data_IF_355195639755
#
_entry.id   IF_355195639755
#
_cell.length_a   1.000
_cell.length_b   1.000
_cell.length_c   1.000
_cell.angle_alpha   90.00
_cell.angle_beta   90.00
_cell.angle_gamma   90.00
#
_symmetry.space_group_name_H-M   'P 1'
#
loop_
_entity.id
_entity.type
_entity.pdbx_description
1 polymer ?
#
# COMPACT_ATOMS: atom_id res chain seq x y z
N UNK A 1 -34.75 26.13 22.17
CA UNK A 1 -34.20 26.68 21.01
C UNK A 1 -33.18 25.79 20.31
N UNK A 2 -33.71 24.74 19.47
CA UNK A 2 -32.49 23.93 18.91
C UNK A 2 -32.04 24.76 18.02
N UNK A 3 -30.63 25.20 17.65
CA UNK A 3 -29.74 25.54 17.09
C UNK A 3 -29.61 24.51 16.03
N UNK A 4 -29.90 24.64 14.37
CA UNK A 4 -29.51 23.71 13.68
C UNK A 4 -28.51 24.44 13.14
N UNK A 5 -27.52 24.36 13.35
CA UNK A 5 -25.63 24.02 12.63
C UNK A 5 -26.31 24.12 11.07
N UNK A 6 -26.60 24.85 10.36
CA UNK A 6 -26.50 23.90 8.98
C UNK A 6 -24.98 23.68 8.99
N UNK A 7 -24.31 22.32 8.73
CA UNK A 7 -23.39 22.27 8.12
C UNK A 7 -23.44 22.70 6.97
N UNK A 8 -22.91 23.68 7.19
CA UNK A 8 -22.07 24.45 5.17
C UNK A 8 -21.28 23.20 4.70
N UNK A 9 -22.02 23.04 4.09
CA UNK A 9 -21.24 21.75 2.71
C UNK A 9 -19.88 22.35 2.72
N UNK A 10 -18.82 21.20 3.22
CA UNK A 10 -17.09 21.62 2.63
C UNK A 10 -17.42 21.51 1.13
N UNK A 11 -16.80 22.36 0.25
CA UNK A 11 -16.92 22.37 -1.27
C UNK A 11 -15.69 21.68 -1.36
N UNK A 12 -14.19 21.59 -0.47
CA UNK A 12 -13.23 21.05 -0.38
C UNK A 12 -12.53 20.60 0.88
N UNK A 13 -11.65 19.62 0.92
CA UNK A 13 -11.16 18.77 1.87
C UNK A 13 -10.06 18.49 1.29
N UNK A 14 -8.84 18.47 1.96
CA UNK A 14 -7.70 17.41 1.88
C UNK A 14 -6.90 16.67 3.38
N UNK A 15 -7.00 15.64 3.18
CA UNK A 15 -6.36 14.82 4.60
C UNK A 15 -4.41 14.95 4.70
N UNK A 16 -4.14 15.23 5.46
CA UNK A 16 -2.77 15.41 5.65
C UNK A 16 -2.20 13.90 5.25
N UNK A 17 -1.22 14.08 3.96
CA UNK A 17 -0.07 12.94 3.68
C UNK A 17 0.93 13.57 4.08
N UNK A 18 2.06 12.55 3.91
CA UNK A 18 3.39 12.79 3.56
C UNK A 18 3.72 12.04 2.59
N UNK A 19 5.15 12.40 2.04
CA UNK A 19 6.05 11.64 1.44
C UNK A 19 6.50 10.24 2.22
N UNK A 20 6.38 8.93 1.34
CA UNK A 20 6.38 7.49 2.48
C UNK A 20 8.34 7.48 2.86
N UNK A 21 8.26 7.02 3.81
CA UNK A 21 10.05 6.40 3.83
C UNK A 21 10.51 6.08 3.48
N UNK A 22 9.96 4.79 2.42
CA UNK A 22 10.11 3.78 1.44
C UNK A 22 9.09 4.26 0.10
N UNK A 23 9.43 3.93 -0.93
CA UNK A 23 8.35 3.85 -2.00
C UNK A 23 8.95 2.44 -2.41
N UNK A 24 8.20 1.33 -2.61
CA UNK A 24 8.26 0.13 -2.92
C UNK A 24 6.78 -0.17 -3.94
N UNK A 25 5.39 -0.78 -3.04
CA UNK A 25 4.08 -0.54 -3.57
C UNK A 25 3.23 0.11 -3.37
N UNK A 26 2.41 0.22 -3.86
CA UNK A 26 1.35 1.13 -3.22
C UNK A 26 0.70 1.38 -2.17
N UNK A 27 0.23 -0.21 -1.49
CA UNK A 27 -0.35 -0.63 -0.17
C UNK A 27 0.51 0.00 0.96
N UNK A 28 2.00 -0.25 0.74
CA UNK A 28 3.06 -0.12 1.78
C UNK A 28 3.36 1.28 1.52
N UNK A 29 3.45 2.37 0.52
CA UNK A 29 3.64 3.55 0.36
C UNK A 29 2.72 4.43 0.81
N UNK A 30 1.77 4.24 0.72
CA UNK A 30 0.22 4.29 1.83
C UNK A 30 0.20 4.58 3.16
N UNK A 31 0.83 3.34 3.68
CA UNK A 31 1.21 3.42 5.28
C UNK A 31 1.94 4.29 5.52
N UNK A 32 3.20 4.23 4.86
CA UNK A 32 4.23 5.03 5.42
C UNK A 32 3.96 6.73 5.06
N UNK A 33 3.45 6.84 3.96
CA UNK A 33 2.67 8.35 3.83
C UNK A 33 2.03 8.81 4.60
N UNK A 34 0.81 7.96 5.91
CA UNK A 34 0.43 8.14 6.77
C UNK A 34 1.39 8.00 7.77
N UNK A 35 2.37 7.44 8.11
CA UNK A 35 3.12 6.89 9.42
C UNK A 35 4.20 8.66 9.06
N UNK A 36 4.64 9.12 7.84
CA UNK A 36 5.02 9.72 7.79
C UNK A 36 4.83 11.22 8.27
N UNK A 37 3.39 11.32 8.50
CA UNK A 37 2.19 12.63 8.11
C UNK A 37 2.79 13.19 10.40
N UNK A 38 3.08 12.13 11.53
CA UNK A 38 2.87 12.25 12.47
C UNK A 38 3.74 10.93 12.79
N UNK A 39 5.42 11.25 12.74
CA UNK A 39 6.39 10.00 12.85
C UNK A 39 6.73 9.57 14.40
N UNK A 40 6.21 10.64 15.50
CA UNK A 40 6.23 10.83 16.56
C UNK A 40 5.11 9.38 17.18
N UNK A 41 3.93 9.32 16.56
CA UNK A 41 2.91 8.98 17.17
C UNK A 41 2.79 7.46 16.47
N UNK A 42 3.35 7.54 15.05
CA UNK A 42 2.96 6.30 14.38
C UNK A 42 3.84 5.19 14.02
N UNK A 43 5.33 6.10 14.39
CA UNK A 43 6.27 5.09 14.36
C UNK A 43 6.47 3.32 15.12
N UNK A 44 5.84 3.31 15.58
CA UNK A 44 5.81 1.74 16.21
C UNK A 44 5.22 0.82 15.24
N UNK A 45 3.95 1.34 14.67
CA UNK A 45 3.45 0.63 13.54
C UNK A 45 4.32 0.08 12.61
N UNK A 46 4.83 0.66 12.03
CA UNK A 46 6.09 -0.02 11.00
C UNK A 46 7.45 -0.62 11.50
N UNK A 47 7.84 -0.14 13.27
CA UNK A 47 8.99 -0.70 14.26
C UNK A 47 9.02 -1.97 14.46
N UNK A 48 8.18 -2.96 14.22
CA UNK A 48 7.35 -3.89 14.68
C UNK A 48 7.10 -4.96 13.70
N UNK A 49 6.72 -4.75 12.65
CA UNK A 49 6.40 -4.79 11.21
C UNK A 49 7.52 -4.69 9.98
N UNK A 50 7.10 -5.30 8.87
CA UNK A 50 8.63 -5.15 7.45
C UNK A 50 10.20 -5.56 8.22
N UNK A 51 9.93 -6.20 9.13
CA UNK A 51 11.25 -7.16 9.35
C UNK A 51 11.49 -8.57 8.70
N UNK A 52 10.39 -9.29 8.26
CA UNK A 52 10.57 -10.75 7.56
C UNK A 52 10.46 -10.56 6.22
N UNK A 53 11.31 -11.01 5.76
CA UNK A 53 10.79 -10.97 4.26
C UNK A 53 10.54 -12.51 3.76
N UNK A 54 9.59 -12.56 2.72
CA UNK A 54 8.55 -13.92 2.23
C UNK A 54 9.01 -13.72 1.03
N UNK A 55 9.74 -14.72 0.48
CA UNK A 55 9.82 -14.71 -1.11
C UNK A 55 9.23 -16.34 -1.08
N UNK A 56 7.93 -15.86 -2.51
CA UNK A 56 7.13 -17.13 -2.94
C UNK A 56 7.31 -17.78 -4.19
N UNK A 57 7.43 -18.89 -4.23
CA UNK A 57 7.47 -19.48 -5.46
C UNK A 57 6.44 -19.59 -6.38
N UNK A 58 6.46 -18.58 -7.90
CA UNK A 58 7.66 -19.56 -8.53
C UNK A 58 8.48 -18.35 -8.71
N UNK A 59 9.13 -17.91 -7.74
CA UNK A 59 10.56 -17.05 -8.13
C UNK A 59 11.05 -17.27 -9.56
N UNK A 60 11.83 -18.38 -9.39
CA UNK A 60 12.79 -18.65 -10.43
C UNK A 60 12.26 -19.79 -11.50
N UNK A 61 10.96 -19.30 -11.88
CA UNK A 61 10.17 -20.09 -12.95
C UNK A 61 9.19 -19.09 -13.73
N UNK A 62 9.09 -17.81 -13.56
CA UNK A 62 8.56 -17.17 -13.91
C UNK A 62 8.97 -15.63 -14.32
N UNK A 63 8.95 -14.96 -15.17
CA UNK A 63 9.26 -13.28 -14.88
C UNK A 63 9.17 -12.37 -13.92
N UNK A 64 8.20 -12.75 -13.46
CA UNK A 64 7.68 -11.67 -12.33
C UNK A 64 7.87 -12.78 -10.85
N UNK A 65 9.09 -12.62 -10.02
CA UNK A 65 9.57 -12.67 -8.76
C UNK A 65 8.95 -11.83 -7.87
N UNK A 66 7.93 -12.86 -6.69
CA UNK A 66 7.27 -11.33 -5.94
C UNK A 66 7.82 -11.88 -4.64
N UNK A 67 8.86 -10.65 -4.52
CA UNK A 67 9.46 -10.67 -2.85
C UNK A 67 8.27 -9.70 -2.34
N UNK A 68 8.08 -10.08 -0.93
CA UNK A 68 6.80 -8.97 0.18
C UNK A 68 7.58 -8.92 1.37
N UNK A 69 7.05 -8.29 2.09
CA UNK A 69 7.54 -8.33 3.85
C UNK A 69 6.27 -9.01 4.19
N UNK A 70 6.54 -10.02 5.19
CA UNK A 70 5.88 -10.97 5.66
C UNK A 70 4.52 -9.86 6.76
N UNK A 71 3.01 -10.05 6.27
CA UNK A 71 1.97 -9.76 6.76
C UNK A 71 1.68 -8.53 6.23
N UNK A 72 2.72 -7.69 5.41
CA UNK A 72 2.29 -6.72 4.74
C UNK A 72 0.35 -6.59 3.98
N UNK A 73 0.09 -8.11 3.74
CA UNK A 73 -1.31 -7.88 3.83
C UNK A 73 -2.16 -8.39 4.33
N UNK A 74 -1.72 -8.38 5.81
CA UNK A 74 -2.70 -8.56 6.94
C UNK A 74 -2.77 -6.90 7.34
N UNK A 75 -3.60 -5.91 6.89
CA UNK A 75 -3.92 -4.98 7.27
C UNK A 75 -4.39 -4.52 8.89
N UNK A 76 -4.50 -5.94 9.16
CA UNK A 76 -4.89 -6.05 10.96
C UNK A 76 -3.59 -5.65 11.56
N UNK A 77 -2.47 -5.68 11.19
CA UNK A 77 -0.98 -5.51 11.64
C UNK A 77 -0.63 -3.91 12.06
N UNK A 78 -1.80 -3.15 11.39
CA UNK A 78 -1.56 -1.73 11.30
C UNK A 78 -2.53 -1.30 12.48
N UNK A 79 -3.28 -1.70 13.06
CA UNK A 79 -4.26 -1.69 14.15
C UNK A 79 -3.70 -0.54 14.92
N UNK A 80 -2.84 -0.47 15.91
CA UNK A 80 -1.97 0.11 16.66
C UNK A 80 -2.14 1.98 16.55
N UNK A 81 -1.61 2.49 15.11
CA UNK A 81 -2.17 3.42 14.65
C UNK A 81 -3.17 3.78 13.83
N UNK A 82 -4.05 2.74 13.51
CA UNK A 82 -5.33 3.11 12.12
C UNK A 82 -6.14 2.23 12.82
N UNK A 83 -7.51 2.54 12.29
CA UNK A 83 -8.96 1.90 12.38
C UNK A 83 -8.57 1.50 10.57
N UNK A 84 -9.22 0.31 10.33
CA UNK A 84 -9.37 -0.02 9.18
C UNK A 84 -10.91 -0.67 8.61
N UNK A 85 -11.53 -0.39 7.71
CA UNK A 85 -12.36 -1.19 7.35
C UNK A 85 -12.41 -1.51 5.77
N UNK A 86 -13.38 -1.99 5.52
CA UNK A 86 -13.33 -2.44 3.92
C UNK A 86 -14.67 -2.21 4.00
N UNK A 87 -15.35 -1.71 2.54
CA UNK A 87 -16.55 -1.89 2.66
C UNK A 87 -16.32 -2.69 1.07
N UNK A 88 -17.22 -3.85 1.05
CA UNK A 88 -17.72 -4.38 -0.23
C UNK A 88 -18.13 -3.45 -1.34
N UNK A 89 -18.14 -3.81 -2.69
CA UNK A 89 -18.51 -3.26 -3.77
C UNK A 89 -19.98 -3.08 -4.08
N UNK A 90 -20.91 -3.72 -3.23
CA UNK A 90 -22.22 -4.09 -3.77
C UNK A 90 -22.83 -3.18 -2.58
N UNK A 91 -22.24 -2.57 -1.56
CA UNK A 91 -22.63 -1.63 -0.70
C UNK A 91 -22.61 -0.02 -0.83
N UNK A 92 -21.52 0.37 -2.15
CA UNK A 92 -21.30 1.05 -2.33
C UNK A 92 -22.07 1.90 -3.53
N UNK A 93 -22.50 0.70 -4.60
CA UNK A 93 -23.55 0.80 -5.96
C UNK A 93 -23.39 2.09 -6.74
N UNK A 94 -24.20 2.84 -6.92
CA UNK A 94 -24.37 4.30 -8.00
C UNK A 94 -23.11 5.49 -6.93
N UNK A 95 -22.93 4.81 -5.93
CA UNK A 95 -23.04 6.62 -5.09
C UNK A 95 -21.55 6.29 -4.85
N UNK A 96 -20.69 6.12 -5.72
CA UNK A 96 -19.14 6.10 -5.31
C UNK A 96 -19.20 7.36 -5.12
N UNK A 97 -19.21 8.33 -5.80
CA UNK A 97 -18.47 9.87 -5.82
C UNK A 97 -18.92 10.52 -4.24
N UNK A 98 -20.07 10.20 -3.57
CA UNK A 98 -20.65 10.91 -2.64
C UNK A 98 -20.16 10.40 -1.35
N UNK A 99 -19.81 8.39 -1.59
CA UNK A 99 -19.30 7.66 -0.79
C UNK A 99 -18.22 7.87 -0.49
N UNK A 100 -17.24 8.39 -1.42
CA UNK A 100 -15.42 9.05 -0.84
C UNK A 100 -15.72 10.11 -0.20
N UNK A 101 -16.65 11.20 -1.13
CA UNK A 101 -16.46 12.43 -0.19
C UNK A 101 -16.79 12.49 1.36
N UNK A 102 -17.88 11.86 1.58
CA UNK A 102 -18.09 11.43 3.14
C UNK A 102 -17.10 10.50 3.80
N UNK A 103 -16.92 9.64 3.01
CA UNK A 103 -15.51 9.01 3.93
C UNK A 103 -14.19 10.48 4.09
N UNK A 104 -14.18 10.92 3.54
CA UNK A 104 -12.64 12.19 3.65
C UNK A 104 -13.87 13.10 4.51
N UNK A 105 -14.64 13.60 4.84
CA UNK A 105 -15.33 14.19 5.38
C UNK A 105 -15.35 13.79 7.02
N UNK A 106 -15.46 12.50 7.25
CA UNK A 106 -15.30 11.77 8.54
C UNK A 106 -13.93 11.44 8.77
N UNK A 107 -12.86 11.99 7.72
CA UNK A 107 -11.56 11.91 8.06
C UNK A 107 -10.76 10.20 7.64
N UNK A 108 -12.02 9.43 6.53
CA UNK A 108 -11.43 7.88 6.53
C UNK A 108 -10.82 9.11 5.21
N UNK A 109 -9.42 7.67 4.93
CA UNK A 109 -9.14 7.72 3.76
C UNK A 109 -9.44 6.56 2.69
N UNK A 110 -8.99 6.67 1.58
CA UNK A 110 -9.61 5.42 0.86
C UNK A 110 -8.60 4.83 -0.04
N UNK A 111 -8.82 3.56 -0.36
CA UNK A 111 -7.71 2.61 -0.97
C UNK A 111 -8.77 1.23 -1.67
N UNK A 112 -8.21 1.16 -2.87
CA UNK A 112 -8.76 0.08 -3.09
C UNK A 112 -8.28 0.41 -4.99
N UNK A 113 -8.38 -1.28 -5.49
CA UNK A 113 -8.02 -1.70 -7.14
C UNK A 113 -9.05 -1.11 -7.95
N UNK A 114 -8.65 -0.67 -9.30
CA UNK A 114 -8.65 0.34 -10.08
C UNK A 114 -8.71 -0.09 -11.81
N UNK A 115 -9.17 -0.12 -12.77
CA UNK A 115 -8.80 0.23 -13.84
C UNK A 115 -8.16 1.27 -14.91
N UNK A 116 -6.75 1.38 -14.62
CA UNK A 116 -5.57 2.55 -15.11
C UNK A 116 -5.94 3.13 -16.94
N UNK A 117 -6.67 2.36 -17.27
CA UNK A 117 -7.36 2.58 -18.55
C UNK A 117 -7.94 3.80 -18.64
N UNK A 118 -9.04 4.19 -17.46
CA UNK A 118 -9.60 5.17 -17.70
C UNK A 118 -9.56 6.57 -16.64
N UNK A 119 -8.30 6.34 -16.41
CA UNK A 119 -7.54 7.27 -15.71
C UNK A 119 -6.54 8.37 -16.50
N UNK A 120 -6.80 9.65 -16.25
CA UNK A 120 -5.98 10.15 -17.89
C UNK A 120 -4.67 10.49 -17.12
N UNK A 121 -4.14 10.29 -16.10
CA UNK A 121 -2.73 10.87 -15.24
C UNK A 121 -2.27 9.63 -15.55
N UNK A 122 -2.60 8.43 -15.69
CA UNK A 122 -1.52 7.10 -15.86
C UNK A 122 -1.15 6.85 -17.29
N UNK A 123 0.56 7.01 -17.96
CA UNK A 123 0.67 6.97 -18.91
C UNK A 123 0.36 5.88 -19.98
N UNK A 124 -0.23 4.38 -19.46
CA UNK A 124 -1.07 3.79 -20.33
C UNK A 124 -2.59 4.37 -20.61
N UNK A 125 -3.39 5.16 -19.98
CA UNK A 125 -4.53 5.71 -20.48
C UNK A 125 -5.02 5.52 -21.77
N UNK A 126 -6.02 5.50 -22.03
CA UNK A 126 -6.24 4.48 -23.27
C UNK A 126 -5.76 3.88 -24.32
N UNK A 127 -4.45 2.93 -23.53
CA UNK A 127 -3.70 1.98 -24.45
C UNK A 127 -3.86 0.76 -24.43
N UNK A 128 -3.59 0.40 -23.12
CA UNK A 128 -4.12 -0.63 -22.32
C UNK A 128 -5.03 -0.94 -20.86
N UNK A 129 -5.58 -1.93 -20.61
CA UNK A 129 -6.21 -2.12 -19.25
C UNK A 129 -5.33 -2.64 -18.62
N UNK A 130 -5.16 -2.27 -17.14
CA UNK A 130 -3.87 -2.65 -16.57
C UNK A 130 -4.89 -2.53 -14.70
N UNK A 131 -4.49 -3.46 -13.34
CA UNK A 131 -5.27 -3.48 -12.46
C UNK A 131 -3.93 -2.37 -11.50
N UNK A 132 -4.19 -1.32 -11.32
CA UNK A 132 -3.87 -0.67 -9.99
C UNK A 132 -4.54 -0.82 -8.83
N UNK A 133 -3.40 -0.09 -7.93
CA UNK A 133 -4.62 0.60 -6.22
C UNK A 133 -4.17 1.84 -6.08
N UNK A 134 -5.36 2.89 -5.87
CA UNK A 134 -5.27 4.05 -5.65
C UNK A 134 -5.53 4.44 -4.35
N UNK A 135 -4.85 5.75 -3.84
CA UNK A 135 -4.97 6.42 -2.74
C UNK A 135 -5.68 7.77 -2.79
N UNK A 136 -6.75 7.51 -2.46
CA UNK A 136 -7.71 8.81 -2.12
C UNK A 136 -7.60 9.49 -1.27
N UNK A 137 -7.04 10.71 -0.84
CA UNK A 137 -7.23 11.56 0.48
C UNK A 137 -7.66 12.76 0.41
N UNK A 138 -8.54 13.75 -0.09
CA UNK A 138 -9.14 14.61 -1.00
C UNK A 138 -9.95 14.58 -1.82
N UNK A 139 -10.91 15.62 -1.83
CA UNK A 139 -11.80 16.44 -2.94
C UNK A 139 -11.46 18.10 -3.32
N UNK A 140 -12.06 18.21 -4.35
CA UNK A 140 -12.49 19.64 -4.57
C UNK A 140 -13.82 19.76 -5.66
N UNK A 141 -15.14 19.86 -4.72
CA UNK A 141 -16.07 19.76 -5.29
C UNK A 141 -16.59 20.64 -6.88
N UNK A 142 -15.66 22.06 -6.46
CA UNK A 142 -16.01 23.05 -7.19
C UNK A 142 -15.69 22.80 -8.81
N UNK A 143 -14.49 22.15 -8.73
CA UNK A 143 -13.55 21.60 -9.50
C UNK A 143 -14.06 20.09 -10.23
N UNK A 144 -15.08 19.45 -9.16
CA UNK A 144 -15.42 17.99 -9.38
C UNK A 144 -13.60 17.01 -9.52
N UNK A 145 -12.96 17.07 -8.90
CA UNK A 145 -11.63 16.40 -8.87
C UNK A 145 -11.36 16.11 -7.60
N UNK A 146 -10.72 14.41 -7.40
CA UNK A 146 -10.00 14.23 -6.26
C UNK A 146 -8.57 14.42 -6.01
N UNK A 147 -7.91 14.04 -4.83
CA UNK A 147 -6.62 14.19 -4.56
C UNK A 147 -6.32 12.69 -4.27
N UNK A 148 -5.19 12.08 -5.53
CA UNK A 148 -4.90 10.80 -5.12
C UNK A 148 -3.03 10.68 -5.17
N UNK A 149 -3.07 9.61 -4.88
CA UNK A 149 -1.55 9.78 -4.89
C UNK A 149 -1.30 7.89 -5.23
N UNK A 150 -0.17 8.02 -6.22
CA UNK A 150 -0.38 6.56 -7.16
C UNK A 150 1.09 6.60 -7.74
N UNK A 151 1.34 5.27 -8.34
CA UNK A 151 2.46 5.43 -9.45
C UNK A 151 1.56 5.75 -10.45
N UNK A 152 1.51 6.95 -11.42
CA UNK A 152 1.10 7.23 -12.30
C UNK A 152 1.29 7.21 -13.31
N UNK A 153 3.04 7.35 -13.37
CA UNK A 153 3.69 6.97 -14.20
C UNK A 153 4.32 5.29 -14.52
N UNK A 154 4.03 4.78 -13.52
CA UNK A 154 4.84 3.35 -12.98
C UNK A 154 6.13 3.50 -12.79
N UNK A 155 6.49 4.74 -11.99
CA UNK A 155 8.10 5.04 -11.19
C UNK A 155 7.93 5.43 -10.02
N UNK A 156 7.43 6.82 -10.31
CA UNK A 156 7.24 7.87 -9.00
C UNK A 156 5.77 7.74 -8.41
N UNK A 157 5.92 7.52 -7.05
CA UNK A 157 4.62 7.93 -5.94
C UNK A 157 4.55 9.58 -6.11
N UNK A 158 3.19 9.51 -6.50
CA UNK A 158 3.00 11.05 -7.04
C UNK A 158 1.76 11.26 -6.50
N UNK A 159 1.71 12.82 -6.40
CA UNK A 159 0.33 12.99 -5.95
C UNK A 159 -0.93 13.97 -7.13
N UNK A 160 -1.92 13.66 -7.62
CA UNK A 160 -2.43 13.88 -8.91
C UNK A 160 -3.63 14.11 -8.57
N UNK A 161 -4.55 15.08 -9.28
CA UNK A 161 -6.05 15.69 -9.18
C UNK A 161 -6.53 15.02 -10.38
N UNK A 162 -7.53 13.87 -9.98
CA UNK A 162 -8.14 13.56 -11.02
C UNK A 162 -9.80 13.25 -11.02
N UNK A 163 -10.37 13.77 -12.15
CA UNK A 163 -11.76 13.96 -12.48
C UNK A 163 -12.65 12.71 -11.63
N UNK A 164 -13.69 13.21 -11.19
CA UNK A 164 -14.45 12.44 -10.54
C UNK A 164 -15.15 10.81 -11.71
N UNK A 165 -15.95 11.63 -12.80
CA UNK A 165 -15.79 10.64 -13.63
C UNK A 165 -15.01 9.74 -13.61
N UNK A 166 -13.70 9.78 -14.02
CA UNK A 166 -12.49 9.47 -14.29
C UNK A 166 -12.31 7.93 -13.19
N UNK A 167 -12.59 8.19 -12.00
CA UNK A 167 -12.08 7.69 -10.76
C UNK A 167 -13.98 6.56 -10.76
N UNK A 168 -14.87 7.46 -11.17
CA UNK A 168 -15.99 6.36 -11.30
C UNK A 168 -15.77 5.17 -12.80
N UNK A 169 -15.94 5.77 -13.48
CA UNK A 169 -15.28 4.74 -14.98
C UNK A 169 -14.32 3.72 -14.43
N UNK A 170 -12.97 4.30 -13.98
CA UNK A 170 -11.82 2.93 -13.16
C UNK A 170 -12.70 2.20 -11.92
N UNK A 171 -13.55 2.53 -11.41
CA UNK A 171 -13.84 1.55 -10.33
C UNK A 171 -15.21 0.31 -10.77
N UNK A 172 -15.81 1.07 -11.60
CA UNK A 172 -16.74 0.66 -12.80
C UNK A 172 -16.91 -0.67 -13.64
N UNK A 173 -15.59 -0.16 -14.27
CA UNK A 173 -15.44 -0.94 -15.12
C UNK A 173 -14.41 -2.17 -14.79
N UNK A 174 -13.89 -1.83 -13.70
CA UNK A 174 -12.84 -2.73 -13.05
C UNK A 174 -13.16 -4.43 -13.45
N UNK A 175 -14.12 -4.74 -13.72
CA UNK A 175 -14.80 -6.33 -14.11
C UNK A 175 -13.96 -6.04 -15.34
N UNK A 176 -13.69 -5.45 -16.19
CA UNK A 176 -13.38 -6.14 -17.52
C UNK A 176 -11.93 -5.99 -17.29
N UNK A 177 -11.44 -5.98 -16.64
CA UNK A 177 -9.67 -6.72 -16.37
C UNK A 177 -9.81 -8.18 -16.58
N UNK A 178 -10.46 -8.63 -16.09
CA UNK A 178 -10.78 -10.28 -15.84
C UNK A 178 -9.72 -10.82 -15.06
N UNK A 179 -9.38 -10.01 -13.61
CA UNK A 179 -8.90 -10.20 -12.89
C UNK A 179 -9.52 -10.54 -11.20
N UNK A 180 -9.06 -10.53 -10.45
CA UNK A 180 -9.36 -11.00 -9.08
C UNK A 180 -9.46 -9.64 -8.47
N UNK A 181 -10.48 -9.08 -7.92
CA UNK A 181 -10.07 -7.64 -7.09
C UNK A 181 -9.50 -8.14 -5.79
N UNK A 182 -8.62 -7.56 -5.74
CA UNK A 182 -7.03 -7.90 -4.59
C UNK A 182 -7.70 -7.11 -3.34
N UNK A 183 -8.72 -6.41 -2.88
CA UNK A 183 -8.66 -5.57 -1.72
C UNK A 183 -10.58 -6.31 -1.27
N UNK A 184 -11.75 -6.53 -2.61
CA UNK A 184 -12.28 -7.11 -2.55
C UNK A 184 -13.72 -6.12 -2.38
N UNK A 185 -13.47 -4.58 -2.17
CA UNK A 185 -14.29 -3.10 -2.26
C UNK A 185 -13.32 -1.90 -2.15
N UNK A 186 -13.54 -1.10 -1.32
CA UNK A 186 -12.93 -0.15 -0.65
C UNK A 186 -12.48 -0.20 1.02
N UNK A 187 -10.80 0.04 1.10
CA UNK A 187 -10.08 -0.11 1.95
C UNK A 187 -10.60 1.22 2.39
N UNK A 188 -11.08 1.43 3.84
CA UNK A 188 -11.23 2.64 4.72
C UNK A 188 -10.17 2.56 5.56
N UNK A 189 -9.13 3.76 6.27
CA UNK A 189 -8.42 3.77 6.49
C UNK A 189 -8.53 5.23 7.27
N UNK A 190 -8.57 5.60 9.03
CA UNK A 190 -8.95 6.59 10.00
C UNK A 190 -7.72 6.61 10.91
N UNK A 191 -6.94 7.69 10.67
CA UNK A 191 -5.66 7.83 11.98
C UNK A 191 -6.77 7.57 13.45
N UNK A 192 -6.20 6.78 14.35
CA UNK A 192 -6.37 7.02 15.99
C UNK A 192 -6.18 7.99 16.47
N UNK A 193 -7.14 8.91 17.29
CA UNK A 193 -6.72 9.85 18.06
C UNK A 193 -5.71 9.56 19.28
N UNK A 194 -5.90 8.52 19.68
CA UNK A 194 -5.13 7.61 20.70
C UNK A 194 -4.50 6.57 20.25
N UNK A 195 -3.47 6.97 19.38
CA UNK A 195 -2.67 5.92 18.40
C UNK A 195 -1.91 4.47 19.98
N UNK A 196 -2.28 3.45 19.82
CA UNK A 196 -0.94 2.66 20.64
C UNK A 196 0.53 2.54 20.45
N UNK A 197 0.85 3.39 21.51
CA UNK A 197 2.86 3.46 21.30
C UNK A 197 3.58 2.48 21.61
N UNK A 198 3.23 1.63 22.43
CA UNK A 198 3.83 0.69 23.14
C UNK A 198 4.55 -0.25 22.20
N UNK A 199 5.86 -0.38 22.07
CA UNK A 199 6.24 -1.45 21.34
C UNK A 199 6.76 -2.59 21.55
N UNK A 200 6.12 -3.62 20.93
CA UNK A 200 6.80 -5.08 21.56
C UNK A 200 7.94 -5.65 21.24
N UNK A 201 8.51 -5.00 22.17
CA UNK A 201 10.19 -5.79 21.78
C UNK A 201 10.49 -7.43 21.64
N UNK A 202 9.32 -7.67 21.86
CA UNK A 202 9.66 -9.61 22.07
C UNK A 202 9.42 -9.71 20.54
N UNK A 203 8.08 -8.97 19.97
CA UNK A 203 8.55 -9.32 18.43
C UNK A 203 8.70 -9.08 17.48
N UNK A 204 9.87 -8.13 17.61
CA UNK A 204 10.98 -7.58 16.98
C UNK A 204 11.88 -8.56 17.33
N UNK A 205 12.08 -9.19 18.23
CA UNK A 205 13.59 -9.94 18.70
C UNK A 205 13.03 -11.46 17.73
N UNK A 206 11.36 -11.78 17.82
CA UNK A 206 10.60 -13.27 17.71
C UNK A 206 11.53 -13.03 15.64
N UNK A 207 10.57 -12.00 15.19
CA UNK A 207 10.85 -11.55 13.79
C UNK A 207 12.13 -11.39 13.31
N UNK A 208 13.36 -10.88 14.36
CA UNK A 208 14.78 -10.92 13.73
C UNK A 208 15.29 -12.42 13.71
N UNK A 209 14.91 -12.99 14.95
CA UNK A 209 15.69 -14.52 14.97
C UNK A 209 15.48 -15.49 13.98
N UNK A 210 13.68 -14.81 13.69
CA UNK A 210 13.54 -15.63 12.42
C UNK A 210 14.17 -15.15 10.74
N UNK A 211 14.21 -13.78 11.13
CA UNK A 211 14.98 -13.50 9.83
C UNK A 211 16.60 -14.10 9.22
N UNK A 212 17.23 -14.68 10.54
CA UNK A 212 18.48 -14.75 11.12
C UNK A 212 18.73 -16.36 10.39
N UNK A 213 17.64 -17.09 11.64
CA UNK A 213 17.96 -18.42 11.52
C UNK A 213 16.93 -19.49 9.96
N UNK A 214 16.51 -18.42 9.12
CA UNK A 214 15.92 -19.47 7.67
C UNK A 214 15.05 -20.31 8.05
N UNK A 215 14.26 -19.66 9.00
CA UNK A 215 12.83 -20.93 9.79
C UNK A 215 12.11 -20.76 7.93
N UNK A 216 12.09 -22.45 8.02
CA UNK A 216 11.81 -22.91 6.72
C UNK A 216 10.03 -23.41 6.87
N UNK A 217 8.91 -22.27 6.65
CA UNK A 217 7.91 -23.03 6.63
C UNK A 217 7.03 -23.11 5.01
N UNK A 218 7.18 -24.58 5.04
CA UNK A 218 6.41 -25.19 3.50
C UNK A 218 5.13 -25.09 3.76
N UNK A 219 4.25 -24.08 3.66
CA UNK A 219 2.90 -24.25 3.67
C UNK A 219 2.91 -25.33 2.55
N UNK A 220 1.30 -26.65 2.57
CA UNK A 220 1.10 -27.48 2.33
C UNK A 220 1.06 -27.60 0.76
N UNK A 221 1.17 -26.45 -0.07
CA UNK A 221 0.79 -25.96 -1.66
C UNK A 221 1.87 -24.86 -2.09
N UNK A 222 2.56 -24.17 -1.45
CA UNK A 222 3.84 -23.73 -1.80
C UNK A 222 5.00 -23.02 -1.14
N UNK A 223 6.01 -23.21 -1.92
CA UNK A 223 7.61 -23.15 -0.79
C UNK A 223 7.64 -21.55 -0.53
N UNK A 224 7.72 -21.21 0.29
CA UNK A 224 8.01 -19.72 0.42
C UNK A 224 9.13 -20.03 1.67
N UNK A 225 10.33 -18.56 1.47
CA UNK A 225 11.46 -19.09 1.92
C UNK A 225 11.48 -17.92 3.06
N UNK A 226 11.70 -17.79 4.19
CA UNK A 226 11.91 -16.62 5.06
C UNK A 226 13.07 -16.69 5.13
N UNK A 227 13.58 -15.25 5.66
CA UNK A 227 14.95 -14.64 5.78
C UNK A 227 16.07 -14.29 4.54
N UNK A 228 17.46 -14.78 5.07
CA UNK A 228 18.17 -14.36 4.62
C UNK A 228 18.65 -15.54 3.27
N UNK A 229 18.11 -16.67 3.10
CA UNK A 229 18.00 -17.77 2.00
C UNK A 229 18.00 -17.30 1.15
N UNK A 230 16.93 -15.95 0.90
CA UNK A 230 16.82 -15.34 -0.85
C UNK A 230 17.92 -14.74 -1.09
N UNK A 231 19.41 -14.46 -0.51
CA UNK A 231 19.82 -13.80 -1.17
C UNK A 231 20.86 -15.15 -1.64
N UNK A 232 21.14 -16.51 -1.52
CA UNK A 232 21.55 -17.44 -2.15
C UNK A 232 20.54 -17.91 -3.21
N UNK A 233 19.44 -17.57 -3.53
CA UNK A 233 18.63 -17.52 -4.42
C UNK A 233 18.66 -16.84 -5.60
N UNK A 234 18.72 -15.59 -5.52
CA UNK A 234 19.51 -14.37 -5.36
C UNK A 234 20.72 -14.73 -6.28
N UNK A 235 21.53 -14.90 -6.00
CA UNK A 235 22.95 -15.37 -6.82
C UNK A 235 23.08 -16.25 -7.88
N UNK A 236 21.63 -17.48 -7.55
CA UNK A 236 21.46 -18.69 -8.51
C UNK A 236 20.98 -18.05 -9.38
N UNK A 237 20.02 -16.97 -9.20
CA UNK A 237 19.05 -16.07 -10.38
C UNK A 237 20.02 -15.40 -11.04
N UNK A 238 21.19 -14.38 -10.35
CA UNK A 238 21.98 -13.33 -11.33
C UNK A 238 23.11 -14.56 -11.98
N UNK A 239 23.31 -15.56 -11.73
CA UNK A 239 24.26 -16.73 -12.45
C UNK A 239 23.79 -17.42 -13.50
N UNK A 240 22.26 -17.67 -13.22
CA UNK A 240 21.67 -18.26 -14.27
C UNK A 240 20.85 -17.44 -15.30
N UNK A 241 20.77 -16.53 -15.27
CA UNK A 241 20.46 -15.33 -15.66
C UNK A 241 21.67 -14.46 -17.21
N UNK A 242 21.81 -15.86 -18.21
CA UNK A 242 22.50 -16.05 -19.28
C UNK A 242 21.84 -15.27 -20.51
N UNK A 243 20.30 -14.80 -20.20
CA UNK A 243 20.15 -13.68 -21.15
C UNK A 243 20.37 -12.52 -21.32
N UNK A 244 20.68 -12.49 -22.54
CA UNK A 244 21.68 -10.72 -22.60
C UNK A 244 20.03 -9.66 -22.22
N UNK A 245 19.03 -10.19 -22.31
CA UNK A 245 17.63 -9.27 -22.00
C UNK A 245 16.84 -9.54 -20.53
N UNK A 246 17.59 -10.45 -20.12
CA UNK A 246 17.42 -10.82 -18.40
C UNK A 246 17.00 -9.41 -17.29
N UNK A 247 16.16 -8.46 -17.58
CA UNK A 247 16.00 -7.19 -16.69
C UNK A 247 15.54 -8.05 -15.09
N UNK A 248 16.76 -7.43 -14.50
CA UNK A 248 15.92 -7.93 -12.98
C UNK A 248 14.89 -6.68 -12.30
N UNK A 249 13.94 -7.13 -12.32
CA UNK A 249 12.72 -6.06 -12.04
C UNK A 249 13.32 -4.80 -10.82
N UNK A 250 13.18 -3.79 -11.64
CA UNK A 250 14.11 -2.70 -10.70
C UNK A 250 13.30 -2.61 -9.23
N UNK A 251 12.18 -3.27 -9.38
CA UNK A 251 11.03 -3.30 -7.74
C UNK A 251 11.97 -4.35 -6.69
N UNK A 252 12.65 -5.18 -7.40
CA UNK A 252 13.23 -6.05 -6.13
C UNK A 252 14.91 -5.15 -5.64
N UNK A 253 15.14 -4.32 -6.18
CA UNK A 253 15.89 -4.15 -5.96
C UNK A 253 15.70 -2.47 -5.10
N UNK A 254 14.82 -2.06 -5.01
CA UNK A 254 13.61 -1.27 -4.62
C UNK A 254 13.34 -1.67 -2.72
N UNK A 255 13.10 -2.95 -3.16
CA UNK A 255 12.43 -3.85 -1.63
C UNK A 255 14.11 -3.93 -1.16
N UNK A 256 15.40 -4.50 -1.50
CA UNK A 256 16.37 -4.64 -0.68
C UNK A 256 16.70 -3.38 -0.45
N UNK A 257 16.50 -2.31 -0.72
CA UNK A 257 17.16 -1.29 -0.27
C UNK A 257 16.03 -0.77 0.57
N UNK A 258 14.79 -0.77 0.71
CA UNK A 258 13.89 -0.08 1.24
C UNK A 258 13.97 -1.61 3.12
N UNK A 259 14.10 -2.58 2.76
CA UNK A 259 14.38 -3.52 4.00
C UNK A 259 15.52 -2.84 4.65
N UNK A 260 16.70 -2.79 4.02
CA UNK A 260 18.07 -2.62 4.07
C UNK A 260 17.79 -0.97 5.43
N UNK A 261 17.32 -0.15 4.53
CA UNK A 261 17.01 0.97 5.14
C UNK A 261 16.17 1.25 6.52
N UNK A 262 14.80 0.46 6.31
CA UNK A 262 13.96 0.20 7.22
C UNK A 262 14.59 -0.13 8.58
N UNK A 263 15.66 -1.38 8.42
CA UNK A 263 16.50 -2.47 8.96
C UNK A 263 17.91 -1.57 10.12
N UNK A 264 17.99 -0.31 9.31
CA UNK A 264 19.15 0.56 9.67
C UNK A 264 18.05 1.64 10.43
N UNK A 265 17.15 1.87 9.90
CA UNK A 265 16.16 3.12 10.82
C UNK A 265 16.00 2.69 12.41
N UNK A 266 15.76 1.46 12.08
CA UNK A 266 15.60 0.26 13.38
C UNK A 266 16.31 0.33 14.59
N UNK A 267 17.68 -0.26 14.05
CA UNK A 267 18.85 -0.10 15.09
C UNK A 267 18.91 1.32 15.44
N UNK A 268 18.83 2.42 14.73
CA UNK A 268 19.22 3.99 15.66
C UNK A 268 17.87 4.24 16.21
N UNK A 269 16.82 3.86 15.94
CA UNK A 269 15.64 4.25 17.05
C UNK A 269 15.85 3.25 18.54
N UNK A 270 16.16 1.92 17.84
CA UNK A 270 16.37 1.09 19.37
C UNK A 270 17.23 0.84 20.29
N UNK A 271 18.54 1.63 19.67
CA UNK A 271 19.37 1.60 20.03
C UNK A 271 20.40 3.36 20.61
N UNK A 272 19.37 4.36 20.63
CA UNK A 272 20.04 5.48 20.83
C UNK A 272 19.30 5.48 22.18
#
# INVERSE_FOLDING_TARGET
HKVWRTNLEKLKKILPVSNPLINYIPPVDMIFSLISTDPSRLSNNWLENYIKIEVREPFLKTDNPTMEFDGFKDWRSFDKGFSIGITPKEYIQENLIEWIIHSIDIENYCFYDHNTYYVSEYSNYHQYKDRHEIFIYGYDKNKNLFKCLDYFDFRHYTSKWIPFNEIFDAYYRYNELEVEDYIGGILTIKLKKYPDTKVNFNKIKYDLITLIENDFIAPKFKRVLYGFCYFDELETLITQTEKPDGLIDVKFFTFIYSHIYLMQMRCRICFS
#
